data_IF_224100615762
#
_entry.id   IF_224100615762
#
_cell.length_a   1.000
_cell.length_b   1.000
_cell.length_c   1.000
_cell.angle_alpha   90.00
_cell.angle_beta   90.00
_cell.angle_gamma   90.00
#
_symmetry.space_group_name_H-M   'P 1'
#
loop_
_entity.id
_entity.type
_entity.pdbx_description
1 polymer ?
#
# COMPACT_ATOMS: atom_id res chain seq x y z
N UNK A 1 -14.11 -17.63 -22.52
CA UNK A 1 -14.84 -17.79 -21.47
C UNK A 1 -14.59 -18.41 -20.66
N UNK A 2 -14.04 -19.26 -19.63
CA UNK A 2 -13.53 -20.39 -18.64
C UNK A 2 -13.93 -19.96 -17.25
N UNK A 3 -15.30 -20.69 -17.24
CA UNK A 3 -15.74 -19.95 -16.16
C UNK A 3 -15.16 -20.75 -15.10
N UNK A 4 -14.92 -21.78 -14.92
CA UNK A 4 -14.04 -22.57 -14.22
C UNK A 4 -12.59 -21.63 -13.27
N UNK A 5 -12.01 -21.33 -14.12
CA UNK A 5 -10.99 -20.48 -13.70
C UNK A 5 -11.48 -19.31 -13.43
N UNK A 6 -12.63 -18.55 -13.83
CA UNK A 6 -13.13 -17.55 -13.64
C UNK A 6 -13.43 -17.45 -11.81
N UNK A 7 -14.41 -18.67 -11.62
CA UNK A 7 -14.91 -18.96 -10.00
C UNK A 7 -13.08 -19.61 -9.35
N UNK A 8 -12.13 -19.96 -9.70
CA UNK A 8 -10.79 -20.19 -8.55
C UNK A 8 -10.02 -19.01 -8.30
N UNK A 9 -10.39 -18.05 -9.55
CA UNK A 9 -9.73 -16.49 -9.26
C UNK A 9 -10.06 -15.68 -7.88
N UNK A 10 -11.08 -16.27 -7.42
CA UNK A 10 -11.66 -15.96 -5.92
C UNK A 10 -10.94 -13.67 -6.19
N UNK A 11 -11.38 -13.47 -7.35
CA UNK A 11 -10.95 -12.02 -7.22
C UNK A 11 -11.50 -11.19 -8.25
N UNK A 12 -11.05 -10.08 -8.59
CA UNK A 12 -11.56 -9.33 -9.57
C UNK A 12 -11.24 -9.20 -10.74
N UNK A 13 -11.88 -9.37 -11.57
CA UNK A 13 -12.03 -9.88 -13.43
C UNK A 13 -11.64 -8.12 -14.16
N UNK A 14 -10.65 -8.15 -14.76
CA UNK A 14 -10.40 -7.47 -15.59
C UNK A 14 -10.62 -7.50 -16.70
N UNK A 15 -10.78 -6.67 -18.03
CA UNK A 15 -11.04 -6.11 -19.45
C UNK A 15 -10.01 -5.04 -20.04
N UNK A 16 -9.38 -5.42 -20.98
CA UNK A 16 -8.38 -4.73 -21.68
C UNK A 16 -8.92 -4.55 -23.21
N UNK A 17 -9.51 -3.45 -23.48
CA UNK A 17 -9.91 -3.58 -25.15
C UNK A 17 -8.92 -2.36 -25.85
N UNK A 18 -8.67 -3.49 -27.34
CA UNK A 18 -7.81 -2.71 -28.40
C UNK A 18 -8.71 -2.21 -29.50
N UNK A 19 -9.44 -0.83 -29.36
CA UNK A 19 -10.58 -0.47 -30.34
C UNK A 19 -10.14 -0.53 -31.43
N UNK A 20 -8.89 -0.28 -32.14
CA UNK A 20 -7.61 -0.44 -33.29
C UNK A 20 -7.85 -2.11 -34.00
N UNK A 21 -7.77 -2.42 -33.07
CA UNK A 21 -7.58 -4.63 -33.00
C UNK A 21 -9.10 -4.98 -33.26
N UNK A 22 -9.86 -4.41 -32.49
CA UNK A 22 -11.58 -4.89 -32.29
C UNK A 22 -11.21 -6.15 -31.21
N UNK A 23 -10.21 -6.16 -30.75
CA UNK A 23 -9.59 -7.48 -29.78
C UNK A 23 -10.42 -6.82 -28.35
N UNK A 24 -10.67 -7.79 -27.36
CA UNK A 24 -10.80 -7.49 -26.05
C UNK A 24 -9.97 -8.78 -25.19
N UNK A 25 -9.44 -8.65 -24.28
CA UNK A 25 -8.89 -9.51 -23.38
C UNK A 25 -9.45 -9.33 -21.52
N UNK A 26 -9.92 -10.65 -21.72
CA UNK A 26 -10.45 -10.61 -20.13
C UNK A 26 -9.11 -11.48 -19.47
N UNK A 27 -8.61 -11.05 -18.06
CA UNK A 27 -7.94 -11.77 -17.24
C UNK A 27 -8.08 -11.57 -16.03
N UNK A 28 -7.12 -12.09 -14.83
CA UNK A 28 -6.96 -11.89 -13.37
C UNK A 28 -5.95 -11.52 -13.25
N UNK A 29 -5.86 -10.85 -11.99
CA UNK A 29 -4.16 -10.62 -11.70
C UNK A 29 -3.28 -11.59 -11.07
N UNK A 30 -1.85 -11.70 -10.57
CA UNK A 30 -1.37 -11.99 -10.04
C UNK A 30 -1.56 -12.19 -8.75
N UNK A 31 -1.52 -13.79 -8.17
CA UNK A 31 -1.64 -13.39 -6.41
C UNK A 31 -0.54 -13.01 -5.56
N UNK A 32 -0.05 -12.26 -5.01
CA UNK A 32 1.30 -11.67 -3.97
C UNK A 32 2.32 -12.98 -4.28
N UNK A 33 1.69 -13.89 -4.33
CA UNK A 33 2.50 -14.87 -4.15
C UNK A 33 3.09 -15.55 -5.32
N UNK A 34 2.67 -15.58 -6.07
CA UNK A 34 2.13 -15.36 -7.69
C UNK A 34 3.74 -14.77 -8.47
N UNK A 35 3.11 -13.48 -8.56
CA UNK A 35 4.21 -12.15 -8.53
C UNK A 35 5.35 -11.76 -8.13
N UNK A 36 5.45 -12.37 -6.92
CA UNK A 36 7.01 -12.60 -6.09
C UNK A 36 7.88 -13.38 -6.94
N UNK A 37 6.97 -14.86 -7.48
CA UNK A 37 7.89 -15.93 -8.46
C UNK A 37 8.33 -15.50 -9.65
N UNK A 38 7.36 -14.77 -10.62
CA UNK A 38 7.46 -14.31 -11.55
C UNK A 38 8.72 -13.04 -11.75
N UNK A 39 8.71 -11.96 -10.54
CA UNK A 39 9.06 -10.62 -10.33
C UNK A 39 10.85 -11.50 -9.69
N UNK A 40 11.03 -12.47 -9.37
CA UNK A 40 12.16 -12.69 -9.13
C UNK A 40 12.71 -13.86 -9.90
N UNK A 41 12.17 -14.10 -10.91
CA UNK A 41 12.68 -14.89 -12.72
C UNK A 41 13.15 -14.11 -13.17
N UNK A 42 12.72 -12.50 -13.14
CA UNK A 42 12.61 -11.53 -14.37
C UNK A 42 14.45 -10.63 -13.51
N UNK A 43 13.95 -10.43 -12.26
CA UNK A 43 15.07 -9.92 -11.80
C UNK A 43 16.17 -10.56 -11.58
N UNK A 44 16.14 -11.85 -10.86
CA UNK A 44 17.33 -12.81 -11.36
C UNK A 44 17.61 -13.21 -12.75
N UNK A 45 17.10 -12.37 -14.05
CA UNK A 45 17.67 -12.68 -15.37
C UNK A 45 17.61 -14.21 -15.42
N UNK A 46 16.65 -15.15 -15.07
CA UNK A 46 16.52 -16.12 -15.18
C UNK A 46 15.73 -16.52 -16.67
N UNK A 47 14.95 -15.58 -16.92
CA UNK A 47 14.02 -15.66 -17.89
C UNK A 47 14.13 -14.21 -18.73
N UNK A 48 14.26 -14.05 -20.07
CA UNK A 48 14.04 -12.73 -20.92
C UNK A 48 12.35 -12.25 -20.32
N UNK A 49 12.43 -10.78 -20.16
CA UNK A 49 11.54 -9.75 -19.52
C UNK A 49 9.88 -10.31 -20.61
N UNK A 50 9.98 -10.73 -21.67
CA UNK A 50 9.37 -10.98 -23.06
C UNK A 50 8.72 -12.66 -22.48
N UNK A 51 9.59 -13.11 -22.02
CA UNK A 51 8.87 -14.49 -21.52
C UNK A 51 8.42 -14.46 -20.43
N UNK A 52 8.96 -13.80 -19.63
CA UNK A 52 8.26 -13.48 -18.21
C UNK A 52 6.45 -13.20 -18.28
N UNK A 53 6.26 -12.30 -19.38
CA UNK A 53 5.37 -11.36 -19.49
C UNK A 53 4.03 -12.65 -20.46
N UNK A 54 4.40 -13.22 -21.04
CA UNK A 54 3.62 -14.53 -21.98
C UNK A 54 3.55 -15.27 -20.85
N UNK A 55 4.24 -15.34 -19.95
CA UNK A 55 3.87 -16.78 -18.84
C UNK A 55 2.63 -16.01 -18.09
N UNK A 56 2.76 -14.79 -17.52
CA UNK A 56 1.88 -14.37 -16.88
C UNK A 56 0.77 -13.96 -17.89
N UNK A 57 0.74 -14.19 -19.12
CA UNK A 57 -0.62 -13.38 -19.69
C UNK A 57 -1.33 -15.12 -19.63
N UNK A 58 -0.58 -16.04 -20.23
CA UNK A 58 -0.78 -17.78 -20.05
C UNK A 58 -1.68 -17.76 -18.86
N UNK A 59 -1.01 -17.65 -17.73
CA UNK A 59 -1.33 -17.91 -16.16
C UNK A 59 -2.82 -17.19 -16.21
N UNK A 60 -2.84 -16.16 -16.62
CA UNK A 60 -4.22 -15.20 -15.91
C UNK A 60 -5.06 -15.16 -17.03
N UNK A 61 -4.82 -14.98 -18.07
CA UNK A 61 -5.41 -15.08 -19.16
C UNK A 61 -7.30 -16.32 -19.15
N UNK A 62 -8.71 -15.82 -18.75
CA UNK A 62 -9.35 -16.12 -18.96
C UNK A 62 -9.96 -17.04 -19.69
N UNK A 63 -9.02 -17.02 -21.07
CA UNK A 63 -9.69 -17.39 -22.22
C UNK A 63 -9.06 -18.68 -22.61
N UNK A 64 -9.19 -19.02 -23.85
CA UNK A 64 -8.65 -20.39 -24.16
C UNK A 64 -7.64 -19.61 -24.86
N UNK A 65 -5.85 -19.86 -24.86
CA UNK A 65 -4.74 -19.95 -25.29
C UNK A 65 -4.57 -19.99 -26.86
N UNK A 66 -5.10 -21.54 -27.38
CA UNK A 66 -5.14 -21.90 -28.57
C UNK A 66 -6.46 -21.62 -29.16
N UNK A 67 -6.75 -20.61 -28.71
CA UNK A 67 -8.31 -20.30 -29.72
C UNK A 67 -8.06 -18.64 -30.03
N UNK A 68 -6.66 -18.15 -29.58
CA UNK A 68 -6.75 -16.56 -29.88
C UNK A 68 -6.50 -17.04 -31.38
N UNK A 69 -6.87 -15.88 -31.89
CA UNK A 69 -7.26 -15.45 -33.58
C UNK A 69 -5.60 -15.40 -33.94
N UNK A 70 -5.46 -16.04 -34.99
CA UNK A 70 -4.04 -15.88 -35.90
C UNK A 70 -3.80 -14.54 -36.34
N UNK A 71 -5.04 -14.07 -36.71
CA UNK A 71 -4.81 -12.46 -37.37
C UNK A 71 -4.27 -11.36 -36.08
N UNK A 72 -4.28 -11.65 -34.89
CA UNK A 72 -3.92 -10.98 -33.64
C UNK A 72 -2.57 -10.52 -34.06
N UNK A 73 -2.60 -8.95 -33.60
CA UNK A 73 -1.17 -8.07 -33.54
C UNK A 73 -0.14 -8.86 -32.75
N UNK A 74 1.24 -8.90 -33.00
CA UNK A 74 2.25 -10.05 -32.55
C UNK A 74 2.23 -8.79 -31.15
N UNK A 75 2.65 -8.83 -30.21
CA UNK A 75 2.95 -8.39 -28.72
C UNK A 75 1.56 -8.35 -28.19
N UNK A 76 0.53 -7.82 -28.38
CA UNK A 76 -0.62 -8.04 -27.60
C UNK A 76 -0.84 -9.04 -26.44
N UNK A 77 -0.47 -10.16 -26.55
CA UNK A 77 -0.08 -10.71 -25.67
C UNK A 77 0.89 -10.55 -24.18
N UNK A 78 2.10 -10.07 -24.97
CA UNK A 78 3.33 -9.26 -24.31
C UNK A 78 2.85 -8.15 -23.62
N UNK A 79 1.86 -7.32 -24.06
CA UNK A 79 1.32 -5.85 -23.69
C UNK A 79 0.54 -6.53 -22.62
N UNK A 80 -0.50 -7.36 -22.28
CA UNK A 80 -1.59 -7.95 -21.33
C UNK A 80 -0.18 -8.21 -20.10
N UNK A 81 0.68 -9.09 -20.67
CA UNK A 81 1.32 -9.86 -19.70
C UNK A 81 2.08 -8.86 -18.74
N UNK A 82 2.96 -7.88 -19.28
CA UNK A 82 3.20 -6.31 -18.79
C UNK A 82 2.09 -5.77 -18.05
N UNK A 83 0.77 -5.69 -18.39
CA UNK A 83 -0.20 -4.71 -17.82
C UNK A 83 -0.09 -5.80 -16.89
N UNK A 84 -0.55 -6.77 -16.57
CA UNK A 84 -0.82 -7.85 -15.75
C UNK A 84 0.19 -7.82 -14.30
N UNK A 85 1.52 -7.58 -14.78
CA UNK A 85 2.62 -7.70 -13.48
C UNK A 85 2.80 -6.36 -13.10
N UNK A 86 2.29 -5.23 -13.63
CA UNK A 86 2.56 -3.91 -13.31
C UNK A 86 1.12 -3.69 -12.26
N UNK A 87 -0.06 -4.19 -12.55
CA UNK A 87 -1.47 -3.53 -11.86
C UNK A 87 -0.91 -5.47 -10.87
N UNK A 88 -0.32 -6.03 -10.63
CA UNK A 88 0.13 -6.82 -9.70
C UNK A 88 0.90 -6.75 -8.65
N UNK A 89 2.21 -5.78 -8.80
CA UNK A 89 3.16 -4.93 -8.60
C UNK A 89 4.45 -4.36 -8.57
N UNK A 90 4.54 -4.12 -10.05
CA UNK A 90 5.57 -3.29 -10.40
C UNK A 90 4.59 -1.91 -10.27
N UNK A 91 3.68 -1.87 -10.01
CA UNK A 91 3.32 -0.30 -9.71
C UNK A 91 3.89 0.62 -9.06
N UNK A 92 4.82 1.96 -10.21
CA UNK A 92 5.21 2.99 -9.13
C UNK A 92 4.41 3.79 -8.22
N UNK A 93 4.90 4.62 -7.54
CA UNK A 93 4.67 5.27 -5.69
C UNK A 93 3.25 5.95 -6.05
N UNK A 94 3.35 6.92 -6.92
CA UNK A 94 2.17 7.36 -7.09
C UNK A 94 0.64 6.63 -7.46
N UNK A 95 1.08 6.01 -8.33
CA UNK A 95 -0.05 4.82 -8.69
C UNK A 95 -0.30 4.44 -7.67
N UNK A 96 0.28 3.71 -6.59
CA UNK A 96 0.02 2.95 -5.37
C UNK A 96 -0.46 3.74 -4.50
N UNK A 97 -0.27 5.07 -4.02
CA UNK A 97 -0.64 5.84 -3.59
C UNK A 97 -2.55 6.18 -3.42
N UNK A 98 -2.59 6.54 -5.23
CA UNK A 98 -3.50 6.75 -5.87
C UNK A 98 -4.39 5.18 -5.37
N UNK A 99 -4.27 3.76 -5.72
CA UNK A 99 -4.88 2.89 -5.25
C UNK A 99 -5.63 2.47 -3.83
N UNK A 100 -4.28 3.25 -3.14
CA UNK A 100 -4.86 3.33 -1.33
C UNK A 100 -5.54 4.13 -1.49
N UNK A 101 -5.52 5.29 -2.08
CA UNK A 101 -6.42 6.15 -1.37
C UNK A 101 -7.67 5.72 -1.87
N UNK A 102 -8.25 4.89 -3.04
CA UNK A 102 -9.18 4.49 -3.81
C UNK A 102 -9.93 3.47 -2.71
N UNK A 103 -9.01 2.43 -2.20
CA UNK A 103 -9.36 1.05 -1.42
C UNK A 103 -9.91 2.47 -0.28
N UNK A 104 -9.38 3.39 0.35
CA UNK A 104 -9.69 3.76 1.47
C UNK A 104 -10.98 4.66 1.20
N UNK A 105 -11.45 5.09 0.11
CA UNK A 105 -12.89 5.57 -0.04
C UNK A 105 -13.46 4.89 -0.45
N UNK A 106 -13.73 3.43 -0.79
CA UNK A 106 -14.41 2.29 -0.44
C UNK A 106 -14.69 1.69 0.64
N UNK A 107 -13.84 2.16 1.70
CA UNK A 107 -13.03 1.61 2.98
C UNK A 107 -13.65 2.61 4.13
N UNK A 108 -14.03 3.40 3.90
CA UNK A 108 -14.54 4.65 5.20
C UNK A 108 -14.31 4.32 6.77
N UNK A 109 -13.33 4.45 7.34
CA UNK A 109 -13.59 3.87 8.95
C UNK A 109 -14.29 4.35 9.57
N UNK A 110 -15.20 5.27 9.36
CA UNK A 110 -16.54 6.22 10.05
C UNK A 110 -17.81 5.39 9.50
N UNK A 111 -17.57 4.11 8.97
CA UNK A 111 -19.11 3.42 8.99
C UNK A 111 -19.38 2.29 10.00
N UNK A 112 -20.62 2.09 9.88
CA UNK A 112 -21.08 0.98 11.00
C UNK A 112 -20.44 -0.44 10.50
N UNK A 113 -20.61 -0.66 9.19
CA UNK A 113 -20.40 -1.62 9.02
C UNK A 113 -18.48 -2.34 9.10
N UNK A 114 -17.52 -1.29 8.86
CA UNK A 114 -16.48 -1.28 9.36
C UNK A 114 -15.98 -1.20 10.73
N UNK A 115 -17.19 -0.56 11.10
CA UNK A 115 -16.83 -1.03 12.72
C UNK A 115 -17.09 -2.26 13.25
N UNK A 116 -18.58 -2.99 12.33
CA UNK A 116 -18.84 -3.89 12.96
C UNK A 116 -18.34 -5.14 12.29
N UNK A 117 -16.95 -4.88 11.04
CA UNK A 117 -16.45 -6.19 10.58
C UNK A 117 -15.09 -5.82 11.79
N UNK A 118 -14.68 -4.71 12.43
CA UNK A 118 -13.56 -5.29 13.72
C UNK A 118 -13.84 -5.17 14.61
N UNK A 119 -15.18 -5.23 15.06
CA UNK A 119 -15.36 -6.47 16.33
C UNK A 119 -15.72 -7.56 16.25
N UNK A 120 -16.32 -7.85 15.28
CA UNK A 120 -15.99 -9.62 14.48
C UNK A 120 -14.78 -10.25 14.54
N UNK A 121 -13.87 -9.59 13.64
CA UNK A 121 -12.73 -10.06 13.61
C UNK A 121 -11.54 -9.90 14.81
N UNK A 122 -11.62 -8.71 15.73
CA UNK A 122 -11.28 -8.54 17.13
C UNK A 122 -11.70 -9.52 18.02
N UNK A 123 -12.59 -9.87 17.81
CA UNK A 123 -13.83 -11.10 19.07
C UNK A 123 -13.44 -12.43 18.26
N UNK A 124 -13.04 -12.75 17.15
CA UNK A 124 -12.78 -13.90 16.55
C UNK A 124 -11.42 -13.74 15.99
N UNK A 125 -10.67 -14.41 16.88
CA UNK A 125 -8.96 -14.53 15.98
C UNK A 125 -8.98 -15.19 14.83
N UNK A 126 -9.92 -16.34 14.80
CA UNK A 126 -9.69 -17.37 13.49
C UNK A 126 -10.14 -17.26 12.63
N UNK A 127 -11.12 -15.72 12.53
CA UNK A 127 -11.87 -15.28 11.31
C UNK A 127 -11.25 -14.52 10.38
N UNK A 128 -11.29 -14.90 8.97
CA UNK A 128 -10.32 -13.52 8.12
C UNK A 128 -11.27 -12.81 7.57
N UNK A 129 -11.11 -11.56 6.86
CA UNK A 129 -11.24 -10.64 6.07
C UNK A 129 -12.43 -11.61 5.11
N UNK A 130 -11.70 -12.17 4.05
CA UNK A 130 -12.46 -12.98 3.13
C UNK A 130 -13.87 -14.13 3.69
N UNK A 131 -13.64 -14.45 4.94
CA UNK A 131 -14.94 -15.11 5.42
C UNK A 131 -15.89 -14.09 5.88
N UNK A 132 -15.58 -13.56 5.95
CA UNK A 132 -16.73 -12.31 6.12
C UNK A 132 -17.57 -11.69 5.11
N UNK A 133 -16.98 -11.36 4.37
CA UNK A 133 -17.25 -11.50 2.98
C UNK A 133 -18.14 -12.32 2.11
N UNK A 134 -18.07 -13.31 2.15
CA UNK A 134 -19.25 -14.75 2.38
C UNK A 134 -20.22 -14.89 3.21
N UNK A 135 -20.24 -13.95 4.22
CA UNK A 135 -21.23 -14.05 4.85
C UNK A 135 -22.87 -13.61 4.86
N UNK A 136 -24.09 -14.16 4.50
CA UNK A 136 -25.18 -13.73 4.54
C UNK A 136 -25.54 -12.51 5.53
N UNK A 137 -25.91 -11.42 5.58
CA UNK A 137 -26.39 -9.92 6.35
C UNK A 137 -26.82 -10.96 7.32
N UNK A 138 -28.01 -11.56 7.65
CA UNK A 138 -28.20 -12.45 8.59
C UNK A 138 -26.91 -12.69 9.40
N UNK A 139 -26.39 -13.75 8.71
CA UNK A 139 -25.29 -14.74 9.59
C UNK A 139 -23.97 -13.61 10.20
N UNK A 140 -24.23 -11.99 9.23
CA UNK A 140 -22.97 -11.45 9.67
C UNK A 140 -23.39 -10.42 10.79
N UNK A 141 -24.70 -10.32 10.32
CA UNK A 141 -25.55 -9.47 12.36
C UNK A 141 -25.57 -10.65 13.22
N UNK A 142 -25.51 -11.45 13.14
CA UNK A 142 -25.60 -12.64 14.14
C UNK A 142 -23.92 -12.71 14.86
N UNK A 143 -23.35 -12.80 14.21
CA UNK A 143 -21.71 -12.92 14.16
C UNK A 143 -21.30 -11.77 15.03
N UNK A 144 -21.86 -10.28 14.76
CA UNK A 144 -21.19 -9.28 15.46
C UNK A 144 -21.91 -8.75 16.61
N UNK A 145 -23.24 -9.39 16.72
CA UNK A 145 -23.80 -9.42 18.04
C UNK A 145 -23.33 -10.35 19.10
N UNK A 146 -22.64 -11.33 18.96
CA UNK A 146 -22.07 -11.94 19.61
C UNK A 146 -20.78 -11.68 19.81
N UNK A 147 -19.91 -11.16 18.89
CA UNK A 147 -18.72 -10.37 18.83
C UNK A 147 -18.70 -9.04 20.09
N UNK A 148 -19.88 -8.25 19.98
CA UNK A 148 -19.91 -7.32 21.16
C UNK A 148 -20.04 -7.36 22.30
N UNK A 149 -20.71 -8.80 22.38
CA UNK A 149 -21.20 -9.67 23.71
C UNK A 149 -19.77 -10.19 24.48
N UNK A 150 -18.78 -10.33 23.59
CA UNK A 150 -17.58 -11.07 23.97
C UNK A 150 -16.70 -10.16 23.99
N UNK A 151 -16.57 -8.97 23.59
CA UNK A 151 -15.43 -7.88 23.82
C UNK A 151 -16.19 -7.24 24.41
N UNK A 152 -17.75 -6.83 25.46
CA UNK A 152 -18.27 -6.37 26.37
C UNK A 152 -17.86 -7.09 27.69
N UNK A 153 -17.73 -8.35 27.67
CA UNK A 153 -16.79 -9.17 28.44
C UNK A 153 -15.07 -8.94 28.49
N UNK A 154 -14.34 -8.74 27.72
CA UNK A 154 -13.27 -8.90 27.44
C UNK A 154 -12.56 -7.20 28.32
N UNK A 155 -13.16 -6.16 27.76
CA UNK A 155 -12.52 -5.09 27.87
C UNK A 155 -13.88 -3.80 28.55
N UNK A 156 -13.83 -3.68 29.74
CA UNK A 156 -14.95 -3.05 30.52
C UNK A 156 -14.99 -1.40 29.80
N UNK A 157 -14.28 -0.78 29.25
CA UNK A 157 -14.16 0.41 28.52
C UNK A 157 -14.87 0.21 26.87
N UNK A 158 -15.37 -1.44 26.38
CA UNK A 158 -15.93 -1.36 25.18
C UNK A 158 -17.28 -1.08 25.34
N UNK A 159 -17.45 0.07 24.26
CA UNK A 159 -18.98 0.72 24.15
C UNK A 159 -19.58 -0.20 23.09
N UNK A 160 -20.63 -0.35 23.42
CA UNK A 160 -21.31 -1.05 22.32
C UNK A 160 -21.79 0.16 21.08
N UNK A 161 -22.42 -0.67 20.14
CA UNK A 161 -23.10 0.36 18.92
C UNK A 161 -24.12 1.10 19.26
N UNK A 162 -24.28 2.66 19.55
CA UNK A 162 -25.68 3.03 19.86
C UNK A 162 -26.49 3.28 18.66
N UNK A 163 -27.63 2.06 18.48
CA UNK A 163 -27.83 2.19 17.48
C UNK A 163 -28.38 3.70 16.54
N UNK A 164 -29.03 4.47 18.12
CA UNK A 164 -29.74 5.55 17.81
C UNK A 164 -28.90 6.81 16.85
N UNK A 165 -27.03 6.67 16.98
CA UNK A 165 -26.48 7.43 16.42
C UNK A 165 -26.52 7.11 15.49
N UNK A 166 -26.63 5.93 14.31
CA UNK A 166 -26.91 5.35 13.07
C UNK A 166 -27.65 6.49 11.79
N UNK A 167 -26.58 7.63 11.48
CA UNK A 167 -27.33 8.14 10.39
C UNK A 167 -27.41 7.52 9.03
N UNK A 168 -28.52 7.82 8.41
CA UNK A 168 -28.36 7.64 7.01
C UNK A 168 -27.66 8.71 6.29
N UNK A 169 -27.38 7.86 5.03
CA UNK A 169 -26.81 8.93 4.19
C UNK A 169 -27.59 10.67 3.90
N UNK A 170 -28.56 10.59 3.81
CA UNK A 170 -29.57 11.51 3.59
C UNK A 170 -29.76 12.47 5.07
N UNK A 171 -29.55 11.79 6.26
CA UNK A 171 -28.92 12.90 7.57
C UNK A 171 -28.01 13.49 7.29
N UNK A 172 -27.17 13.16 7.09
CA UNK A 172 -25.56 14.21 7.22
C UNK A 172 -25.76 15.39 6.15
N UNK A 173 -26.36 15.21 5.51
CA UNK A 173 -26.44 16.29 4.31
C UNK A 173 -27.21 17.72 4.82
N UNK A 174 -27.95 17.68 6.28
CA UNK A 174 -28.72 18.43 6.84
C UNK A 174 -27.82 18.56 7.59
N UNK A 175 -27.22 20.49 7.54
CA UNK A 175 -26.48 21.23 8.50
C UNK A 175 -26.62 20.99 9.79
N UNK A 176 -25.55 20.70 10.41
CA UNK A 176 -25.22 20.19 11.69
C UNK A 176 -25.65 21.51 12.63
N UNK A 177 -26.52 21.88 13.11
CA UNK A 177 -26.64 22.45 14.63
C UNK A 177 -26.31 21.96 15.51
N UNK A 178 -25.05 21.37 15.78
CA UNK A 178 -24.10 21.26 17.64
C UNK A 178 -23.21 20.38 16.97
N UNK A 179 -21.81 21.01 17.42
CA UNK A 179 -20.63 20.07 17.41
C UNK A 179 -20.38 18.83 18.06
N UNK A 180 -19.93 18.02 17.71
CA UNK A 180 -19.89 16.78 17.79
C UNK A 180 -18.92 16.09 16.86
N UNK A 181 -17.46 16.35 17.49
CA UNK A 181 -16.19 16.10 17.18
C UNK A 181 -15.93 14.54 17.07
N UNK A 182 -16.51 13.77 16.01
CA UNK A 182 -15.95 12.34 15.93
C UNK A 182 -14.41 12.12 15.15
N UNK A 183 -13.40 12.97 15.50
CA UNK A 183 -12.24 12.62 15.60
C UNK A 183 -11.49 12.47 17.02
N UNK A 184 -12.34 13.46 17.95
CA UNK A 184 -11.94 12.84 19.33
C UNK A 184 -12.03 11.51 19.55
N UNK A 185 -13.47 11.18 19.45
CA UNK A 185 -14.12 9.58 19.91
C UNK A 185 -12.84 8.91 19.09
N UNK A 186 -12.77 8.74 17.74
CA UNK A 186 -11.89 8.06 17.25
C UNK A 186 -10.16 7.55 17.51
N UNK A 187 -9.80 9.11 18.30
CA UNK A 187 -8.94 9.18 19.19
C UNK A 187 -8.93 8.68 20.01
N UNK A 188 -9.83 8.36 20.58
CA UNK A 188 -9.87 7.45 22.41
C UNK A 188 -9.92 6.20 22.67
N UNK A 189 -10.87 5.58 20.97
CA UNK A 189 -10.83 4.82 20.93
C UNK A 189 -9.97 3.55 20.31
N UNK A 190 -8.92 4.70 19.78
CA UNK A 190 -7.36 3.87 19.25
C UNK A 190 -6.56 3.90 20.30
N UNK A 191 -6.65 4.59 21.47
CA UNK A 191 -5.51 4.95 22.66
C UNK A 191 -6.21 3.01 23.25
N UNK A 192 -7.70 3.15 23.29
CA UNK A 192 -7.93 2.24 24.49
C UNK A 192 -7.84 0.78 23.39
N UNK A 193 -7.58 0.33 22.30
CA UNK A 193 -7.40 -0.73 20.97
C UNK A 193 -6.14 -1.24 21.20
N UNK A 194 -5.15 -0.60 21.60
CA UNK A 194 -3.72 -0.87 22.15
C UNK A 194 -2.95 -0.59 20.74
N UNK A 195 -3.22 0.76 20.30
CA UNK A 195 -1.76 0.51 19.15
C UNK A 195 -0.90 0.33 19.05
N UNK A 196 -0.02 -0.23 18.50
CA UNK A 196 1.37 -0.18 18.50
C UNK A 196 1.39 1.52 17.73
N UNK A 197 2.24 2.29 18.82
CA UNK A 197 2.43 3.86 18.31
C UNK A 197 3.46 3.65 16.93
N UNK A 198 2.81 3.92 15.70
CA UNK A 198 3.54 4.12 14.66
C UNK A 198 4.61 4.75 14.52
N UNK A 199 3.87 6.07 15.02
CA UNK A 199 4.69 6.94 15.40
C UNK A 199 5.95 6.85 16.66
N UNK A 200 5.96 6.02 17.63
CA UNK A 200 6.90 5.84 17.87
C UNK A 200 8.10 4.31 17.80
N UNK A 201 7.32 4.27 16.98
CA UNK A 201 7.61 3.11 15.90
C UNK A 201 8.83 4.07 14.67
N UNK A 202 8.05 4.84 13.98
CA UNK A 202 8.79 5.76 13.56
C UNK A 202 10.10 6.68 14.17
N UNK A 203 9.78 7.13 15.19
CA UNK A 203 10.49 7.93 15.79
C UNK A 203 11.48 7.13 16.25
N UNK A 204 11.61 6.00 16.91
CA UNK A 204 12.91 5.10 17.33
C UNK A 204 13.33 4.61 16.04
N UNK A 205 12.83 4.45 14.55
CA UNK A 205 13.45 3.98 13.53
C UNK A 205 14.16 5.44 12.79
N UNK A 206 13.52 6.83 13.10
CA UNK A 206 14.61 7.86 12.94
C UNK A 206 15.80 8.02 13.91
N UNK A 207 15.61 7.77 15.37
CA UNK A 207 16.71 7.74 16.17
C UNK A 207 17.75 6.93 15.68
N UNK A 208 17.46 5.54 15.03
CA UNK A 208 18.82 4.62 14.74
C UNK A 208 19.45 4.98 13.86
N UNK A 209 18.39 5.99 13.49
CA UNK A 209 18.63 6.33 11.46
C UNK A 209 20.11 7.39 11.98
N UNK A 210 19.62 8.32 12.90
CA UNK A 210 20.67 9.36 13.66
C UNK A 210 22.13 8.75 14.42
N UNK A 211 21.65 7.96 14.54
CA UNK A 211 22.62 6.93 15.36
C UNK A 211 23.94 6.11 14.65
N UNK A 212 22.98 5.63 13.21
CA UNK A 212 23.53 4.92 12.76
C UNK A 212 24.77 6.23 11.37
N UNK A 213 24.14 7.31 11.18
CA UNK A 213 24.63 8.12 10.72
C UNK A 213 26.55 8.48 10.98
N UNK A 214 27.39 8.54 11.13
CA UNK A 214 28.35 9.19 11.43
C UNK A 214 28.37 10.36 11.26
N UNK A 215 28.96 11.75 12.82
CA UNK A 215 28.46 13.13 12.55
C UNK A 215 29.38 13.48 11.63
N UNK A 216 28.54 14.68 10.60
CA UNK A 216 29.47 15.18 9.34
C UNK A 216 30.95 15.47 10.06
N UNK A 217 32.39 15.02 9.45
CA UNK A 217 33.06 15.87 9.99
C UNK A 217 33.16 17.33 9.83
N UNK A 218 33.62 18.03 11.08
CA UNK A 218 33.52 19.17 11.71
C UNK A 218 34.54 20.18 10.74
N UNK A 219 33.67 21.03 9.67
CA UNK A 219 34.95 21.54 8.87
C UNK A 219 35.94 22.08 9.55
N UNK A 220 37.43 21.37 9.49
CA UNK A 220 38.68 21.88 10.00
C UNK A 220 38.78 23.33 9.74
N UNK A 221 38.67 23.90 10.79
CA UNK A 221 39.06 25.35 11.19
C UNK A 221 40.49 25.46 10.73
N UNK A 222 40.28 26.39 9.57
CA UNK A 222 41.56 26.44 8.26
C UNK A 222 42.37 27.58 9.52
N UNK A 223 43.49 27.14 10.27
CA UNK A 223 44.25 27.79 11.29
C UNK A 223 44.38 28.76 10.60
N UNK A 224 44.05 30.12 10.89
CA UNK A 224 44.35 31.26 9.97
C UNK A 224 46.12 32.06 10.66
N UNK A 225 46.94 31.13 10.22
CA UNK A 225 48.37 31.76 9.77
C UNK A 225 48.26 32.89 9.50
N UNK A 226 48.04 33.49 10.60
CA UNK A 226 48.94 35.57 9.94
C UNK A 226 50.44 35.16 10.18
N UNK A 227 50.38 35.13 8.93
CA UNK A 227 51.33 35.84 7.51
C UNK A 227 52.27 37.08 8.03
N UNK A 228 52.86 37.07 9.43
CA UNK A 228 53.19 37.96 9.68
C UNK A 228 54.78 38.94 8.17
N UNK A 229 53.69 40.30 7.92
CA UNK A 229 54.89 40.81 6.41
C UNK A 229 56.35 40.64 7.05
N UNK A 230 57.44 39.68 6.09
CA UNK A 230 58.80 40.20 6.23
C UNK A 230 59.66 41.08 6.37
N UNK A 231 60.41 41.66 7.38
CA UNK A 231 61.26 42.82 7.89
C UNK A 231 61.79 43.49 6.85
N UNK A 232 61.58 44.48 6.52
CA UNK A 232 62.95 45.20 5.69
C UNK A 232 64.08 44.59 5.25
N UNK A 233 65.19 43.81 6.97
CA UNK A 233 66.64 42.83 6.70
C UNK A 233 66.37 41.74 6.03
N UNK A 234 65.20 41.23 5.37
CA UNK A 234 64.91 40.29 5.08
C UNK A 234 64.62 40.10 3.78
N UNK A 235 64.19 41.12 3.20
CA UNK A 235 64.46 41.71 1.59
C UNK A 235 65.24 42.00 1.46
N UNK A 236 66.51 42.63 1.76
CA UNK A 236 67.71 43.28 1.26
C UNK A 236 68.60 41.82 1.33
N UNK A 237 68.35 40.56 1.83
CA UNK A 237 69.14 39.41 1.70
C UNK A 237 68.71 38.55 0.05
N UNK A 238 67.42 38.89 -0.40
CA UNK A 238 66.92 38.54 -1.53
C UNK A 238 67.69 38.66 -2.55
N UNK A 239 67.61 40.42 -2.80
CA UNK A 239 68.02 41.26 -3.81
C UNK A 239 69.75 40.80 -4.12
N UNK A 240 70.60 40.48 -3.41
CA UNK A 240 72.03 39.78 -3.38
C UNK A 240 72.14 38.74 -4.01
N UNK A 241 71.13 38.00 -4.20
CA UNK A 241 71.41 36.58 -5.11
C UNK A 241 70.93 36.76 -6.44
N UNK A 242 70.43 37.57 -6.86
CA UNK A 242 70.65 38.14 -8.56
C UNK A 242 72.14 39.27 -8.73
N UNK A 243 72.71 38.94 -9.22
CA UNK A 243 73.96 39.33 -10.17
C UNK A 243 74.53 38.00 -10.38
#
# INVERSE_FOLDING_TARGET
>A
MDINKIIEADGNIYRTDFPDANISMSYRLLSLREYKVFKSLRDGGILPPFVISEMAFDRCYLGNTSLINIDMPAGITVSIGDLIMYLSGDCDEETLVADISIARQLHPPDTVFEYMRSAVITAFPTYTIDNLDNLTRTQFLRYFAIAENVLTKQNEEYKRLNLKEIKTAGEMTSKPNHDIDFNKDNREISKAVGHWNSEEANDKYREEQKARTPPPDKPKRKSHIERKPLTKDQLSRLDSRRR
#
